data_IF_902714617399
#
_entry.id   IF_902714617399
#
_cell.length_a   1.000
_cell.length_b   1.000
_cell.length_c   1.000
_cell.angle_alpha   90.00
_cell.angle_beta   90.00
_cell.angle_gamma   90.00
#
_symmetry.space_group_name_H-M   'P 1'
#
loop_
_entity.id
_entity.type
_entity.pdbx_description
1 polymer ?
#
# COMPACT_ATOMS: atom_id res chain seq x y z
N UNK A 1 -16.67 50.76 12.98
CA UNK A 1 -14.95 50.15 12.55
C UNK A 1 -14.72 49.02 12.93
N UNK A 2 -15.55 47.83 12.13
CA UNK A 2 -15.21 46.62 12.04
C UNK A 2 -13.98 46.21 11.44
N UNK A 3 -12.65 45.98 12.48
CA UNK A 3 -11.48 45.13 11.31
C UNK A 3 -11.49 43.29 11.10
N UNK A 4 -12.22 43.47 9.83
CA UNK A 4 -11.60 42.18 9.54
C UNK A 4 -10.53 41.67 9.34
N UNK A 5 -10.20 40.90 10.49
CA UNK A 5 -8.57 40.00 10.49
C UNK A 5 -8.90 38.90 9.70
N UNK A 6 -7.88 39.37 8.37
CA UNK A 6 -7.74 38.46 7.58
C UNK A 6 -6.84 37.47 8.24
N UNK A 7 -6.97 36.41 8.18
CA UNK A 7 -6.49 35.09 9.10
C UNK A 7 -5.10 34.60 7.58
N UNK A 8 -4.22 35.19 7.50
CA UNK A 8 -3.08 34.78 6.70
C UNK A 8 -3.03 33.38 7.26
N UNK A 9 -3.37 32.51 6.38
CA UNK A 9 -3.11 30.85 6.45
C UNK A 9 -1.27 30.57 5.98
N UNK A 10 -0.35 30.20 6.67
CA UNK A 10 0.85 29.98 6.29
C UNK A 10 0.49 29.42 4.83
N UNK A 11 0.96 29.99 3.65
CA UNK A 11 1.33 29.37 2.46
C UNK A 11 2.07 27.80 2.64
N UNK A 12 1.61 26.75 2.75
CA UNK A 12 2.65 25.56 2.95
C UNK A 12 3.50 25.57 1.77
N UNK A 13 4.68 25.87 1.96
CA UNK A 13 5.99 25.46 0.68
C UNK A 13 5.91 24.07 -0.04
N UNK A 14 4.78 23.86 -1.23
CA UNK A 14 4.68 22.54 -1.53
C UNK A 14 5.93 22.06 -2.49
N UNK A 15 6.43 21.35 -1.60
CA UNK A 15 7.80 20.60 -2.41
C UNK A 15 7.70 19.39 -3.69
N UNK A 16 6.51 18.83 -3.40
CA UNK A 16 6.17 17.72 -3.91
C UNK A 16 5.81 17.97 -5.62
N UNK A 17 6.46 17.61 -6.63
CA UNK A 17 7.25 17.82 -8.11
C UNK A 17 5.57 16.93 -8.78
N UNK A 18 5.32 15.71 -8.24
CA UNK A 18 4.79 15.04 -9.11
C UNK A 18 3.47 14.85 -8.65
N UNK A 19 3.09 15.55 -8.06
CA UNK A 19 1.35 15.24 -7.55
C UNK A 19 1.26 17.54 -6.77
N UNK A 20 0.39 17.11 -7.30
CA UNK A 20 -0.43 19.23 -6.60
C UNK A 20 -0.43 18.95 -5.60
N UNK A 21 -1.01 19.95 -4.78
CA UNK A 21 -1.12 20.00 -3.22
C UNK A 21 -2.83 19.77 -3.18
N UNK A 22 -3.66 20.17 -3.84
CA UNK A 22 -5.21 19.72 -4.07
C UNK A 22 -5.30 18.43 -4.25
N UNK A 23 -4.45 17.37 -5.55
CA UNK A 23 -4.62 16.56 -5.39
C UNK A 23 -4.16 15.32 -4.39
N UNK A 24 -3.00 16.17 -3.78
CA UNK A 24 -2.71 15.51 -2.30
C UNK A 24 -4.13 14.99 -1.46
N UNK A 25 -4.28 16.48 -1.01
CA UNK A 25 -5.14 16.21 -0.19
C UNK A 25 -6.34 15.90 -0.10
N UNK A 26 -7.37 15.49 -1.67
CA UNK A 26 -7.56 15.02 -1.96
C UNK A 26 -7.81 13.39 -1.57
N UNK A 27 -6.87 12.91 -2.19
CA UNK A 27 -5.97 11.37 -1.62
C UNK A 27 -5.98 11.29 -0.27
N UNK A 28 -5.43 12.24 0.56
CA UNK A 28 -5.24 12.29 1.74
C UNK A 28 -7.12 11.65 2.49
N UNK A 29 -7.90 12.94 2.57
CA UNK A 29 -8.94 12.73 2.96
C UNK A 29 -9.98 11.49 2.53
N UNK A 30 -9.73 10.93 0.81
CA UNK A 30 -10.00 9.95 0.44
C UNK A 30 -9.95 8.53 1.28
N UNK A 31 -8.36 8.38 1.91
CA UNK A 31 -8.05 7.37 2.65
C UNK A 31 -9.13 7.26 3.80
N UNK A 32 -8.72 8.82 4.39
CA UNK A 32 -9.30 9.33 6.06
C UNK A 32 -11.01 8.88 5.76
N UNK A 33 -11.64 9.15 5.06
CA UNK A 33 -13.01 8.75 4.85
C UNK A 33 -13.31 7.34 4.78
N UNK A 34 -12.68 6.30 4.76
CA UNK A 34 -12.91 4.94 4.41
C UNK A 34 -12.30 4.39 5.90
N UNK A 35 -11.34 4.94 6.48
CA UNK A 35 -11.14 4.85 7.90
C UNK A 35 -12.64 5.13 8.63
N UNK A 36 -13.02 6.41 8.60
CA UNK A 36 -14.54 6.79 9.19
C UNK A 36 -15.44 5.89 9.01
N UNK A 37 -15.79 5.11 7.81
CA UNK A 37 -16.81 4.09 7.51
C UNK A 37 -17.01 3.27 8.51
N UNK A 38 -15.53 2.68 8.25
CA UNK A 38 -15.02 1.25 9.05
C UNK A 38 -15.36 1.68 10.96
N UNK A 39 -15.45 2.66 11.31
CA UNK A 39 -15.02 2.74 12.64
C UNK A 39 -16.80 2.85 13.25
N UNK A 40 -17.77 3.63 12.09
CA UNK A 40 -19.52 3.90 12.50
C UNK A 40 -20.44 2.35 12.30
N UNK A 41 -19.46 1.71 11.93
CA UNK A 41 -20.04 0.32 11.55
C UNK A 41 -19.66 -1.25 12.00
N UNK A 42 -19.78 -1.28 13.29
CA UNK A 42 -19.51 -2.92 13.59
C UNK A 42 -20.51 -3.58 12.60
N UNK A 43 -20.18 -4.61 11.66
CA UNK A 43 -20.72 -5.48 11.18
C UNK A 43 -20.56 -6.76 12.15
N UNK A 44 -21.09 -7.61 12.89
CA UNK A 44 -21.11 -9.14 13.49
C UNK A 44 -21.18 -9.90 12.22
N UNK A 45 -21.70 -9.92 11.41
CA UNK A 45 -21.79 -11.09 10.20
C UNK A 45 -20.33 -10.89 9.90
N UNK A 46 -20.20 -9.88 9.19
CA UNK A 46 -18.49 -9.76 8.86
C UNK A 46 -17.20 -10.40 10.34
N UNK A 47 -17.57 -9.97 11.03
CA UNK A 47 -17.16 -10.55 12.49
C UNK A 47 -16.77 -11.88 12.26
N UNK A 48 -18.13 -12.59 12.28
CA UNK A 48 -18.10 -14.00 12.54
C UNK A 48 -17.71 -14.73 10.92
N UNK A 49 -17.52 -14.07 10.03
CA UNK A 49 -16.99 -14.79 9.10
C UNK A 49 -15.29 -15.09 9.40
N UNK A 50 -14.17 -14.43 10.06
CA UNK A 50 -13.09 -14.40 10.39
C UNK A 50 -12.91 -15.85 11.63
N UNK A 51 -12.53 -16.80 11.38
CA UNK A 51 -12.21 -17.92 12.33
C UNK A 51 -11.50 -17.03 13.65
N UNK A 52 -11.55 -17.40 14.73
CA UNK A 52 -11.02 -17.24 15.67
C UNK A 52 -10.59 -18.30 16.56
N UNK A 53 -9.05 -18.23 16.59
CA UNK A 53 -8.34 -19.27 17.09
C UNK A 53 -8.72 -19.29 18.87
N UNK A 54 -9.83 -20.94 18.83
CA UNK A 54 -9.92 -20.33 20.23
C UNK A 54 -8.85 -21.22 21.41
N UNK A 55 -8.13 -21.40 20.91
CA UNK A 55 -6.07 -21.89 21.47
C UNK A 55 -6.05 -20.52 22.04
N UNK A 56 -5.71 -19.73 20.86
CA UNK A 56 -4.80 -18.54 21.15
C UNK A 56 -5.69 -17.58 22.39
N UNK A 57 -6.77 -17.52 21.85
CA UNK A 57 -7.88 -16.89 23.21
C UNK A 57 -7.77 -17.33 24.44
N UNK A 58 -7.66 -18.83 24.51
CA UNK A 58 -7.54 -19.02 26.00
C UNK A 58 -5.90 -18.66 26.48
N UNK A 59 -5.10 -18.55 25.60
CA UNK A 59 -3.77 -18.73 26.18
C UNK A 59 -3.72 -16.79 26.38
N UNK A 60 -3.86 -16.11 25.37
CA UNK A 60 -4.10 -14.61 25.85
C UNK A 60 -4.93 -14.34 27.17
N UNK A 61 -6.29 -14.92 27.20
CA UNK A 61 -7.33 -15.04 28.59
C UNK A 61 -5.86 -15.63 29.63
N UNK A 62 -5.02 -16.68 29.59
CA UNK A 62 -4.67 -16.64 31.28
C UNK A 62 -3.39 -16.43 31.18
N UNK A 63 -2.62 -15.65 30.11
CA UNK A 63 -0.91 -15.13 30.17
C UNK A 63 -1.45 -13.41 30.71
N UNK A 64 -2.96 -12.75 29.97
CA UNK A 64 -2.56 -11.41 29.84
C UNK A 64 -3.94 -11.59 31.22
N UNK A 65 -4.66 -11.91 31.76
CA UNK A 65 -5.28 -12.25 33.14
C UNK A 65 -6.59 -11.22 32.33
N UNK A 66 -7.46 -11.17 31.38
CA UNK A 66 -7.57 -10.27 29.96
C UNK A 66 -9.36 -10.68 30.92
N UNK A 67 -10.65 -9.90 30.71
CA UNK A 67 -11.87 -10.26 30.70
C UNK A 67 -12.48 -11.11 29.42
N UNK A 68 -13.29 -11.35 29.49
CA UNK A 68 -14.02 -11.50 27.78
C UNK A 68 -14.54 -10.55 26.63
N UNK A 69 -14.94 -9.67 27.83
CA UNK A 69 -15.46 -8.65 27.21
C UNK A 69 -14.11 -7.75 26.29
N UNK A 70 -12.75 -7.72 27.23
CA UNK A 70 -11.71 -6.99 26.65
C UNK A 70 -10.72 -8.01 25.50
N UNK A 71 -11.22 -9.42 25.43
CA UNK A 71 -10.85 -10.05 24.64
C UNK A 71 -11.32 -9.78 23.36
N UNK A 72 -12.78 -9.52 23.38
CA UNK A 72 -13.53 -9.40 22.05
C UNK A 72 -13.45 -7.77 21.42
N UNK A 73 -13.19 -7.09 22.24
CA UNK A 73 -12.56 -5.92 22.30
C UNK A 73 -11.03 -5.54 21.20
N UNK A 74 -10.39 -6.51 21.98
CA UNK A 74 -9.46 -6.86 21.21
C UNK A 74 -9.16 -7.12 19.56
N UNK A 75 -10.43 -8.57 19.64
CA UNK A 75 -10.06 -8.85 18.30
C UNK A 75 -10.56 -8.26 17.39
N UNK A 76 -11.79 -7.24 17.54
CA UNK A 76 -12.56 -6.02 17.16
C UNK A 76 -11.52 -5.19 16.53
N UNK A 77 -10.59 -4.67 17.21
CA UNK A 77 -9.73 -3.69 16.88
C UNK A 77 -8.57 -4.37 16.08
N UNK A 78 -7.93 -5.54 16.19
CA UNK A 78 -6.88 -6.40 15.80
C UNK A 78 -8.34 -6.15 14.25
N UNK A 79 -9.37 -7.18 13.94
CA UNK A 79 -9.68 -6.86 12.53
C UNK A 79 -9.97 -6.03 11.34
N UNK A 80 -10.22 -4.41 12.73
CA UNK A 80 -10.13 -3.21 12.06
C UNK A 80 -9.14 -2.79 11.86
N UNK A 81 -7.68 -3.09 12.41
CA UNK A 81 -6.07 -2.95 12.46
C UNK A 81 -6.20 -3.39 10.60
N UNK A 82 -6.27 -4.45 10.54
CA UNK A 82 -5.97 -5.47 9.72
C UNK A 82 -6.93 -5.43 8.34
N UNK A 83 -7.90 -4.42 8.67
CA UNK A 83 -8.52 -3.86 7.28
C UNK A 83 -7.79 -2.29 7.07
N UNK A 84 -7.55 -1.37 7.99
CA UNK A 84 -6.98 -0.50 7.70
C UNK A 84 -5.47 -0.26 7.10
N UNK A 85 -4.62 -1.67 7.76
CA UNK A 85 -3.39 -1.57 7.40
C UNK A 85 -3.22 -1.58 5.31
N UNK A 86 -4.41 -2.57 5.02
CA UNK A 86 -4.81 -2.79 3.49
C UNK A 86 -5.14 -1.46 3.03
N UNK A 87 -5.87 -0.69 3.43
CA UNK A 87 -5.77 0.98 3.18
C UNK A 87 -4.76 2.19 2.86
N UNK A 88 -3.82 1.74 3.80
CA UNK A 88 -2.69 2.79 3.90
C UNK A 88 -1.80 1.81 2.66
N UNK A 89 -1.96 -0.03 2.54
CA UNK A 89 -1.18 0.13 1.02
C UNK A 89 -1.97 0.67 -0.30
N UNK A 90 -3.12 0.73 -0.43
CA UNK A 90 -4.03 1.33 -0.98
C UNK A 90 -3.86 2.52 -1.40
N UNK A 91 -3.04 3.47 -0.11
CA UNK A 91 -2.90 5.03 -0.31
C UNK A 91 -1.63 5.01 -1.11
N UNK A 92 -0.56 4.12 -0.71
CA UNK A 92 0.91 4.16 -1.17
C UNK A 92 0.60 4.10 -2.87
N UNK A 93 -0.25 2.93 -3.06
CA UNK A 93 0.06 2.16 -4.35
C UNK A 93 -1.25 3.58 -5.01
N UNK A 94 -2.25 3.74 -4.64
CA UNK A 94 -3.05 4.79 -6.02
C UNK A 94 -2.68 6.48 -5.54
N UNK A 95 -1.52 6.37 -5.51
CA UNK A 95 -0.93 7.99 -5.44
C UNK A 95 -0.10 8.10 -6.61
N UNK A 96 0.08 6.89 -6.94
CA UNK A 96 0.68 6.91 -8.54
C UNK A 96 -0.03 7.40 -9.73
N UNK A 97 -1.23 7.21 -9.71
CA UNK A 97 -2.51 7.72 -10.34
C UNK A 97 -2.37 9.48 -10.88
N UNK A 98 -1.37 10.03 -10.06
CA UNK A 98 -1.42 11.10 -10.24
C UNK A 98 -0.44 11.78 -11.41
N UNK A 99 1.22 10.57 -11.14
CA UNK A 99 1.83 10.61 -12.06
C UNK A 99 1.92 10.49 -13.63
N UNK A 100 2.35 11.56 -14.24
CA UNK A 100 2.15 11.05 -15.65
C UNK A 100 2.84 9.83 -16.33
N UNK A 101 1.94 8.94 -17.00
CA UNK A 101 2.48 7.99 -17.79
C UNK A 101 2.04 6.69 -16.79
N UNK A 102 1.73 6.79 -15.57
CA UNK A 102 1.81 5.75 -14.68
C UNK A 102 0.44 5.74 -14.38
N UNK A 103 -0.02 4.52 -15.08
CA UNK A 103 -1.72 3.53 -14.34
C UNK A 103 -1.06 2.39 -13.52
N UNK A 104 -2.38 2.82 -12.84
CA UNK A 104 -2.70 1.83 -11.51
C UNK A 104 -3.95 0.85 -11.94
N UNK A 105 -3.69 -0.59 -12.24
CA UNK A 105 -4.08 -1.20 -12.60
C UNK A 105 -5.41 -1.29 -11.66
N UNK A 106 -6.72 -1.98 -11.75
CA UNK A 106 -8.15 -2.85 -10.80
C UNK A 106 -7.52 -3.81 -10.32
N UNK A 107 -7.86 -4.25 -8.54
CA UNK A 107 -7.50 -5.27 -8.10
C UNK A 107 -7.64 -6.46 -8.75
N UNK A 108 -6.68 -7.35 -8.97
CA UNK A 108 -6.55 -8.51 -9.93
C UNK A 108 -6.50 -8.48 -11.12
N UNK A 109 -6.56 -7.03 -12.23
CA UNK A 109 -6.41 -7.13 -13.42
C UNK A 109 -5.04 -6.59 -13.64
N UNK A 110 -4.69 -7.18 -15.16
CA UNK A 110 -3.51 -6.47 -15.94
C UNK A 110 -2.25 -7.41 -15.27
N UNK A 111 -2.48 -9.15 -14.77
CA UNK A 111 -1.72 -10.03 -14.06
C UNK A 111 -1.30 -9.22 -12.72
N UNK A 112 -2.02 -8.43 -12.08
CA UNK A 112 -2.12 -8.34 -10.81
C UNK A 112 -0.90 -7.38 -10.46
N UNK A 113 -0.36 -6.35 -11.23
CA UNK A 113 0.54 -5.93 -10.81
C UNK A 113 -0.04 -4.41 -10.25
N UNK A 114 0.65 -3.38 -9.52
CA UNK A 114 0.31 -2.45 -8.39
C UNK A 114 0.46 -1.16 -9.60
N UNK A 115 1.58 -1.15 -9.93
CA UNK A 115 1.43 0.33 -10.57
C UNK A 115 2.28 -0.30 -12.09
N UNK A 116 2.20 0.44 -13.21
CA UNK A 116 2.81 0.57 -14.24
C UNK A 116 3.02 1.71 -15.51
N UNK A 117 4.29 2.07 -15.10
CA UNK A 117 4.48 3.43 -15.97
C UNK A 117 5.08 2.95 -17.35
N UNK A 118 4.71 3.73 -18.37
CA UNK A 118 4.33 3.12 -19.78
C UNK A 118 5.58 5.02 -20.16
N UNK A 119 6.57 4.98 -21.14
CA UNK A 119 6.85 5.93 -21.51
C UNK A 119 7.66 5.29 -23.59
N UNK A 120 6.78 5.99 -24.31
CA UNK A 120 7.23 5.63 -25.55
C UNK A 120 8.68 6.81 -25.84
N UNK A 121 9.21 7.39 -25.52
CA UNK A 121 10.66 7.77 -25.66
C UNK A 121 11.81 7.09 -24.95
N UNK A 122 11.12 5.49 -24.60
CA UNK A 122 11.98 4.66 -23.35
C UNK A 122 12.29 5.25 -22.16
N UNK A 123 12.94 4.80 -21.54
CA UNK A 123 13.23 4.77 -19.87
C UNK A 123 14.98 3.76 -19.75
N UNK A 124 15.77 4.93 -19.64
CA UNK A 124 16.74 4.21 -19.28
C UNK A 124 17.13 3.28 -18.02
N UNK A 125 17.32 2.57 -18.23
CA UNK A 125 17.95 1.38 -16.54
C UNK A 125 19.39 1.66 -16.23
N UNK A 126 19.32 1.84 -14.92
CA UNK A 126 20.84 1.77 -14.29
C UNK A 126 21.66 1.12 -14.96
N UNK A 127 21.38 -0.41 -15.36
CA UNK A 127 22.30 -1.20 -16.40
C UNK A 127 22.60 -0.87 -17.44
N UNK A 128 21.87 0.40 -18.12
CA UNK A 128 22.00 0.70 -19.80
C UNK A 128 21.17 0.38 -20.32
N UNK A 129 20.01 -0.47 -20.44
CA UNK A 129 19.59 -0.94 -20.89
C UNK A 129 18.49 -0.07 -20.93
N UNK A 130 17.56 -0.10 -22.19
CA UNK A 130 16.31 1.00 -22.75
C UNK A 130 15.12 0.40 -22.53
N UNK A 131 13.94 0.36 -21.64
CA UNK A 131 12.79 -0.54 -21.71
C UNK A 131 11.73 0.95 -22.23
N UNK A 132 10.54 0.42 -22.69
CA UNK A 132 9.49 1.37 -22.91
C UNK A 132 8.54 1.11 -21.75
N UNK A 133 8.34 -0.35 -20.83
CA UNK A 133 7.62 -0.20 -19.55
C UNK A 133 8.43 -0.65 -18.21
N UNK A 134 7.81 -0.06 -17.29
CA UNK A 134 7.83 -1.16 -16.13
C UNK A 134 6.76 -1.42 -15.13
N UNK A 135 6.79 -2.44 -15.20
CA UNK A 135 6.04 -3.08 -13.91
C UNK A 135 6.33 -3.12 -12.72
N UNK A 136 5.71 -2.74 -11.54
CA UNK A 136 5.59 -2.15 -10.48
C UNK A 136 4.95 -3.36 -9.52
N UNK A 137 5.79 -4.42 -8.42
CA UNK A 137 5.10 -4.99 -7.12
C UNK A 137 5.13 -4.06 -5.93
N UNK A 138 4.13 -3.52 -5.50
CA UNK A 138 4.71 -2.53 -4.03
C UNK A 138 4.36 -3.68 -2.80
N UNK A 139 5.31 -2.94 -2.21
CA UNK A 139 5.21 -3.22 -0.54
C UNK A 139 4.80 -1.86 0.11
N UNK A 140 4.01 -2.17 1.71
CA UNK A 140 3.82 -1.56 2.49
C UNK A 140 5.25 -1.18 3.35
N UNK A 141 5.89 -1.82 3.58
CA UNK A 141 6.97 -1.61 4.51
C UNK A 141 7.95 -2.83 3.52
N UNK A 142 9.36 -2.65 4.79
CA UNK A 142 10.09 -3.29 3.93
C UNK A 142 10.11 -5.08 5.25
N UNK A 143 10.50 -5.71 4.80
CA UNK A 143 10.23 -7.36 5.50
C UNK A 143 8.64 -7.89 5.53
N UNK A 144 7.66 -7.35 5.01
CA UNK A 144 6.55 -8.09 4.83
C UNK A 144 6.07 -9.13 4.35
N UNK A 145 7.52 -10.03 3.05
CA UNK A 145 7.45 -10.55 2.26
C UNK A 145 7.78 -12.15 3.15
N UNK A 146 6.86 -13.13 3.56
CA UNK A 146 7.52 -14.26 3.77
C UNK A 146 8.07 -15.46 3.02
N UNK A 147 8.71 -16.26 3.16
CA UNK A 147 9.36 -16.86 1.71
C UNK A 147 8.12 -17.48 0.60
N UNK A 148 7.21 -17.89 0.58
CA UNK A 148 6.01 -18.28 -0.05
C UNK A 148 5.49 -16.99 -0.90
N UNK A 149 5.15 -15.56 -0.13
CA UNK A 149 5.25 -14.54 -0.72
C UNK A 149 6.09 -13.83 -1.45
N UNK A 150 7.57 -14.09 -1.10
CA UNK A 150 8.83 -13.36 -1.98
C UNK A 150 9.06 -14.70 -3.62
N UNK A 151 8.69 -16.10 -3.19
CA UNK A 151 8.53 -16.65 -4.32
C UNK A 151 7.79 -16.67 -5.60
N UNK A 152 6.59 -16.33 -4.93
CA UNK A 152 5.15 -16.35 -5.78
C UNK A 152 5.99 -14.62 -6.51
N UNK A 153 6.00 -13.73 -5.89
CA UNK A 153 6.45 -12.18 -6.55
C UNK A 153 7.54 -12.69 -7.79
N UNK A 154 8.67 -13.00 -7.00
CA UNK A 154 9.67 -13.32 -8.23
C UNK A 154 9.15 -14.28 -9.31
N UNK A 155 8.56 -14.92 -8.94
CA UNK A 155 7.53 -16.17 -10.27
C UNK A 155 7.16 -15.31 -11.52
N UNK A 156 6.51 -14.15 -10.59
CA UNK A 156 5.43 -12.92 -11.45
C UNK A 156 6.46 -12.36 -12.39
N UNK A 157 7.39 -12.25 -11.97
CA UNK A 157 8.51 -10.73 -12.57
C UNK A 157 9.17 -11.47 -13.69
N UNK A 158 9.53 -13.12 -13.31
CA UNK A 158 10.07 -13.49 -14.19
C UNK A 158 9.22 -13.96 -15.72
N UNK A 159 7.90 -14.24 -15.59
CA UNK A 159 6.81 -14.70 -16.07
C UNK A 159 6.82 -13.27 -17.04
N UNK A 160 6.96 -12.21 -16.37
CA UNK A 160 6.47 -10.91 -17.01
C UNK A 160 7.96 -10.76 -18.38
N UNK A 161 8.93 -11.12 -17.31
CA UNK A 161 10.04 -10.40 -18.59
C UNK A 161 10.11 -11.38 -19.76
N UNK A 162 10.03 -12.88 -19.41
CA UNK A 162 9.59 -13.63 -20.30
C UNK A 162 8.35 -13.22 -21.53
N UNK A 163 7.46 -12.79 -21.23
CA UNK A 163 6.57 -12.33 -21.82
C UNK A 163 6.45 -10.92 -22.65
N UNK A 164 7.17 -10.16 -22.32
CA UNK A 164 7.68 -9.04 -22.47
C UNK A 164 8.89 -8.52 -22.59
N UNK A 165 10.06 -8.24 -23.54
CA UNK A 165 11.13 -8.14 -23.48
C UNK A 165 11.35 -6.61 -23.47
N UNK A 166 10.55 -5.78 -23.77
CA UNK A 166 10.81 -4.58 -23.39
C UNK A 166 10.03 -4.03 -22.15
N UNK A 167 10.40 -4.75 -20.84
CA UNK A 167 10.15 -4.20 -20.25
C UNK A 167 10.82 -4.69 -18.63
N UNK A 168 10.94 -3.78 -17.84
CA UNK A 168 11.64 -4.13 -16.56
C UNK A 168 10.57 -4.51 -15.34
N UNK A 169 10.80 -5.07 -14.55
CA UNK A 169 10.35 -5.31 -12.98
C UNK A 169 10.89 -4.76 -11.45
N UNK A 170 10.07 -3.81 -10.68
CA UNK A 170 10.70 -3.49 -9.85
C UNK A 170 9.80 -3.79 -8.32
N UNK A 171 10.38 -4.03 -7.41
CA UNK A 171 10.29 -4.65 -6.34
C UNK A 171 10.20 -3.15 -5.62
N UNK A 172 8.63 -2.33 -4.91
CA UNK A 172 8.85 -1.13 -4.39
C UNK A 172 8.85 -1.19 -2.54
N UNK A 173 9.07 -1.15 -1.69
CA UNK A 173 9.32 -1.07 -0.69
C UNK A 173 8.70 0.56 0.02
N UNK A 174 7.49 0.90 0.15
CA UNK A 174 7.48 2.32 0.30
C UNK A 174 7.64 2.97 1.46
N UNK A 175 7.95 2.27 2.73
CA UNK A 175 8.28 2.12 4.00
C UNK A 175 9.60 1.37 4.01
N UNK A 176 10.98 2.06 3.55
CA UNK A 176 11.85 0.84 4.06
C UNK A 176 13.09 1.46 4.99
N UNK A 177 14.19 0.39 5.52
CA UNK A 177 15.27 1.20 6.23
C UNK A 177 16.10 2.16 6.19
N UNK A 178 15.98 2.27 4.27
CA UNK A 178 16.95 3.09 3.71
C UNK A 178 16.69 3.19 2.35
N UNK A 179 16.72 4.37 1.95
CA UNK A 179 16.41 4.38 0.36
C UNK A 179 17.50 3.91 -0.10
N UNK A 180 17.62 2.61 -1.50
CA UNK A 180 18.50 2.48 -1.67
C UNK A 180 17.40 1.57 -3.39
N UNK A 181 18.58 1.02 -4.12
CA UNK A 181 18.41 0.79 -5.61
C UNK A 181 19.15 -0.25 -5.63
N UNK A 182 18.82 -1.57 -5.73
CA UNK A 182 19.69 -2.53 -5.67
C UNK A 182 18.94 -3.93 -6.66
N UNK A 183 19.53 -4.87 -7.28
CA UNK A 183 19.28 -5.96 -7.92
C UNK A 183 18.85 -6.68 -6.47
N UNK A 184 17.25 -6.67 -6.89
CA UNK A 184 17.00 -8.23 -6.16
C UNK A 184 17.22 -9.65 -6.15
N UNK A 185 17.84 -10.20 -5.28
CA UNK A 185 18.34 -11.62 -5.57
C UNK A 185 17.32 -12.47 -4.69
N UNK A 186 16.65 -12.68 -4.81
CA UNK A 186 15.79 -13.20 -3.35
C UNK A 186 16.32 -14.69 -3.58
N UNK A 187 16.74 -15.40 -2.03
CA UNK A 187 16.53 -17.27 -1.34
C UNK A 187 14.87 -17.25 -1.54
N UNK A 188 14.58 -18.39 -2.88
CA UNK A 188 13.44 -19.17 -3.21
C UNK A 188 14.03 -20.34 -3.26
#
# INVERSE_FOLDING_TARGET
CSESESKGGNVMDWKLKFISQENFVKHVEATIDKYGEKLESFDIKRFNKNIIDPIKLIFDKTVYQSTWEEMVGNEIFRQRDKSNNNDIGYFHQTIFQYMKNCHVPENGKEGGWDVIYENADGIQLPEGDVVHKIYVEMKNKHNTMNSASTGKTYMKMQNQLLNDDDCACFLVEAIAQKSQNITWNPTV
#
